data_IF_530079044702
#
_entry.id   IF_530079044702
#
_cell.length_a   1.000
_cell.length_b   1.000
_cell.length_c   1.000
_cell.angle_alpha   90.00
_cell.angle_beta   90.00
_cell.angle_gamma   90.00
#
_symmetry.space_group_name_H-M   'P 1'
#
loop_
_entity.id
_entity.type
_entity.pdbx_description
1 polymer ?
#
# COMPACT_ATOMS: atom_id res chain seq x y z
N UNK A 1 -18.07 -14.27 42.61
CA UNK A 1 -17.61 -13.45 41.79
C UNK A 1 -17.10 -14.23 41.08
N UNK A 2 -17.02 -14.86 39.96
CA UNK A 2 -15.70 -15.29 39.24
C UNK A 2 -15.70 -15.04 37.76
N UNK A 3 -14.68 -13.87 37.44
CA UNK A 3 -14.24 -13.00 36.11
C UNK A 3 -13.80 -14.09 35.30
N UNK A 4 -14.65 -14.18 33.86
CA UNK A 4 -14.87 -14.94 32.71
C UNK A 4 -13.91 -14.07 31.79
N UNK A 5 -12.46 -14.35 31.84
CA UNK A 5 -11.63 -13.66 30.84
C UNK A 5 -11.92 -14.02 29.48
N UNK A 6 -12.68 -13.52 29.03
CA UNK A 6 -12.91 -13.65 27.04
C UNK A 6 -11.48 -13.20 26.17
N UNK A 7 -10.52 -13.95 25.83
CA UNK A 7 -9.25 -13.57 25.23
C UNK A 7 -10.01 -14.22 23.70
N UNK A 8 -10.50 -12.96 22.75
CA UNK A 8 -10.75 -13.26 21.46
C UNK A 8 -9.67 -13.34 20.85
N UNK A 9 -9.10 -14.79 20.82
CA UNK A 9 -8.10 -14.63 19.84
C UNK A 9 -8.25 -15.23 18.48
N UNK A 10 -8.50 -13.95 17.78
CA UNK A 10 -8.60 -13.62 16.46
C UNK A 10 -7.48 -13.93 15.85
N UNK A 11 -6.94 -15.07 15.53
CA UNK A 11 -6.50 -15.83 14.53
C UNK A 11 -6.85 -15.56 12.90
N UNK A 12 -6.50 -14.23 12.16
CA UNK A 12 -6.90 -14.89 10.90
C UNK A 12 -5.98 -14.76 9.84
N UNK A 13 -5.13 -15.58 9.22
CA UNK A 13 -4.24 -15.96 8.52
C UNK A 13 -4.75 -14.88 6.97
N UNK A 14 -4.44 -14.20 6.87
CA UNK A 14 -4.75 -13.60 5.27
C UNK A 14 -3.19 -13.59 4.45
N UNK A 15 -3.37 -15.40 3.93
CA UNK A 15 -2.86 -15.41 2.58
C UNK A 15 -2.80 -14.69 1.07
N UNK A 16 -2.02 -13.54 0.94
CA UNK A 16 -2.53 -13.32 -0.31
C UNK A 16 -1.13 -13.10 -1.13
N UNK A 17 -1.09 -14.05 -2.02
CA UNK A 17 -0.39 -14.13 -3.54
C UNK A 17 0.39 -13.00 -3.95
N UNK A 18 1.84 -12.86 -3.88
CA UNK A 18 3.01 -12.02 -4.90
C UNK A 18 2.31 -11.97 -6.31
N UNK A 19 1.36 -10.95 -6.91
CA UNK A 19 1.14 -10.56 -7.80
C UNK A 19 2.03 -9.63 -8.56
N UNK A 20 3.36 -10.34 -9.15
CA UNK A 20 4.37 -9.33 -9.96
C UNK A 20 3.38 -9.09 -11.15
N UNK A 21 3.29 -7.61 -11.19
CA UNK A 21 2.70 -6.50 -12.29
C UNK A 21 3.74 -5.95 -12.81
N UNK A 22 4.24 -6.14 -14.09
CA UNK A 22 5.11 -5.29 -14.92
C UNK A 22 4.61 -4.20 -15.24
N UNK A 23 4.40 -3.16 -14.73
CA UNK A 23 3.80 -2.00 -14.73
C UNK A 23 4.44 -1.15 -16.09
N UNK A 24 4.57 -0.92 -17.45
CA UNK A 24 4.17 0.03 -18.51
C UNK A 24 4.64 1.35 -17.82
N UNK A 25 5.74 1.94 -18.50
CA UNK A 25 5.63 3.03 -18.08
C UNK A 25 4.76 3.92 -18.54
N UNK A 26 3.54 4.30 -18.26
CA UNK A 26 2.40 5.79 -18.79
C UNK A 26 3.40 7.16 -18.32
N UNK A 27 4.05 8.05 -19.08
CA UNK A 27 4.18 9.43 -18.44
C UNK A 27 3.54 10.09 -17.86
N UNK A 28 4.06 10.24 -16.30
CA UNK A 28 3.57 11.05 -15.57
C UNK A 28 3.97 12.11 -15.48
N UNK A 29 3.11 13.63 -15.18
CA UNK A 29 4.22 14.67 -15.51
C UNK A 29 5.24 14.96 -14.33
N UNK A 30 6.20 15.78 -15.49
CA UNK A 30 7.13 16.22 -14.57
C UNK A 30 7.02 17.20 -13.05
N UNK A 31 6.78 16.37 -12.16
CA UNK A 31 7.30 17.34 -10.69
C UNK A 31 7.48 16.30 -9.78
N UNK A 32 8.85 16.66 -9.66
CA UNK A 32 9.75 16.39 -8.63
C UNK A 32 9.21 15.02 -7.59
N UNK A 33 8.62 13.68 -8.22
CA UNK A 33 7.88 13.03 -7.74
C UNK A 33 8.26 11.66 -8.33
N UNK A 34 9.35 10.19 -7.57
CA UNK A 34 9.34 9.85 -8.22
C UNK A 34 8.45 8.61 -8.03
N UNK A 35 7.47 7.70 -8.58
CA UNK A 35 6.89 6.63 -8.70
C UNK A 35 7.37 5.65 -8.00
N UNK A 36 8.01 5.27 -6.96
CA UNK A 36 8.32 3.56 -6.55
C UNK A 36 7.90 2.40 -6.93
N UNK A 37 6.79 2.37 -6.78
CA UNK A 37 5.46 1.56 -6.31
C UNK A 37 4.20 1.45 -6.49
N UNK A 38 3.50 0.66 -7.07
CA UNK A 38 2.10 0.81 -7.27
C UNK A 38 1.27 -0.44 -6.76
N UNK A 39 0.00 0.01 -5.90
CA UNK A 39 -0.73 -0.48 -4.90
C UNK A 39 -1.92 -0.54 -5.41
N UNK A 40 -3.32 -1.59 -5.60
CA UNK A 40 -4.48 -1.43 -5.93
C UNK A 40 -5.00 -0.72 -4.64
N UNK A 41 -5.95 0.23 -5.27
CA UNK A 41 -6.75 1.23 -4.32
C UNK A 41 -8.36 0.20 -3.87
N UNK A 42 -7.58 -0.27 -2.06
CA UNK A 42 -8.19 -1.02 -1.49
C UNK A 42 -7.70 -0.70 -0.36
N UNK A 43 -8.38 -1.12 0.91
CA UNK A 43 -7.89 -0.96 2.03
C UNK A 43 -6.53 -1.66 2.93
N UNK A 44 -6.16 -2.92 1.89
CA UNK A 44 -4.98 -4.01 2.11
C UNK A 44 -4.16 -2.72 1.16
N UNK A 45 -4.26 -2.44 -0.03
CA UNK A 45 -3.22 -1.84 -0.60
C UNK A 45 -3.05 -0.65 0.15
N UNK A 46 -3.30 0.11 0.91
CA UNK A 46 -3.28 1.48 1.30
C UNK A 46 -2.55 0.79 3.01
N UNK A 47 -2.72 -0.25 3.33
CA UNK A 47 -1.92 -0.42 4.77
C UNK A 47 -0.70 -1.05 4.13
N UNK A 48 -0.51 -2.22 2.92
CA UNK A 48 0.74 -2.13 2.39
C UNK A 48 1.62 -1.34 1.54
N UNK A 49 0.65 -0.34 1.01
CA UNK A 49 1.97 0.94 0.61
C UNK A 49 2.19 1.90 2.17
N UNK A 50 1.51 2.01 2.93
CA UNK A 50 1.90 2.28 4.28
C UNK A 50 3.59 1.71 5.43
N UNK A 51 2.99 0.49 4.98
CA UNK A 51 4.09 -0.29 5.66
C UNK A 51 5.33 -0.07 4.99
N UNK A 52 5.71 0.03 3.42
CA UNK A 52 6.69 0.08 2.51
C UNK A 52 7.11 1.13 2.55
N UNK A 53 6.45 2.15 2.34
CA UNK A 53 7.07 4.07 3.13
C UNK A 53 7.29 4.17 4.23
N UNK A 54 7.28 3.41 5.72
CA UNK A 54 7.74 3.09 6.83
C UNK A 54 8.96 2.16 6.98
N UNK A 55 9.28 1.36 6.11
CA UNK A 55 10.29 0.44 5.73
C UNK A 55 11.46 1.28 4.36
N UNK A 56 10.93 1.88 3.75
CA UNK A 56 11.48 2.69 2.79
C UNK A 56 12.97 3.76 3.25
N UNK A 57 11.96 4.73 4.59
CA UNK A 57 12.89 5.75 4.82
C UNK A 57 11.74 6.60 5.17
N UNK A 58 11.93 7.75 5.74
CA UNK A 58 11.34 8.75 6.18
C UNK A 58 11.19 10.44 4.32
N UNK A 59 11.76 9.48 3.73
CA UNK A 59 11.55 10.41 2.05
C UNK A 59 10.10 9.91 1.14
N UNK A 60 9.84 8.65 2.04
CA UNK A 60 9.04 7.82 1.39
C UNK A 60 7.50 8.36 1.90
N UNK A 61 6.25 8.31 0.96
CA UNK A 61 5.12 8.80 1.21
C UNK A 61 3.95 7.56 0.60
N UNK A 62 3.15 7.35 0.80
CA UNK A 62 1.95 7.41 0.11
C UNK A 62 1.00 8.26 -0.61
N UNK A 63 0.70 8.39 -1.32
CA UNK A 63 0.34 9.23 -2.18
C UNK A 63 -1.16 8.31 -2.92
N UNK A 64 -1.96 9.25 -3.54
CA UNK A 64 -3.47 7.90 -4.58
C UNK A 64 -3.16 9.00 -6.07
N UNK A 65 -2.78 8.12 -6.49
CA UNK A 65 -2.71 8.43 -8.63
C UNK A 65 -4.53 8.04 -9.19
N UNK A 66 -4.29 8.53 -10.50
CA UNK A 66 -5.39 7.70 -11.51
C UNK A 66 -4.09 7.39 -12.46
N UNK A 67 -4.27 6.53 -13.00
CA UNK A 67 -3.85 5.65 -14.16
C UNK A 67 -4.61 5.01 -14.85
N UNK A 68 -5.40 5.96 -15.94
CA UNK A 68 -5.76 5.32 -17.32
C UNK A 68 -7.63 5.11 -16.24
N UNK A 69 -7.81 6.06 -15.73
CA UNK A 69 -8.88 6.61 -15.13
C UNK A 69 -9.06 5.31 -13.56
N UNK A 70 -8.16 4.80 -13.19
CA UNK A 70 -8.37 3.55 -12.49
C UNK A 70 -7.28 4.38 -11.38
N UNK A 71 -8.18 4.40 -9.88
CA UNK A 71 -7.60 4.89 -8.71
C UNK A 71 -6.46 3.96 -8.32
N UNK A 72 -5.16 4.20 -7.96
CA UNK A 72 -4.09 3.60 -7.14
C UNK A 72 -3.17 4.09 -6.13
N UNK A 73 -3.09 3.54 -4.98
CA UNK A 73 -1.97 4.30 -4.11
C UNK A 73 -0.54 3.80 -4.61
N UNK A 74 0.46 4.55 -4.65
CA UNK A 74 1.68 4.88 -5.20
C UNK A 74 2.45 4.91 -3.76
N UNK A 75 3.83 4.49 -3.82
CA UNK A 75 4.49 4.76 -3.12
C UNK A 75 5.63 5.88 -3.53
N UNK A 76 5.74 7.26 -3.25
CA UNK A 76 6.17 8.34 -3.93
C UNK A 76 7.58 8.53 -2.93
N UNK A 77 8.71 9.44 -3.43
CA UNK A 77 9.44 10.01 -2.84
C UNK A 77 9.55 11.26 -3.58
N UNK A 78 9.95 12.25 -2.80
CA UNK A 78 10.61 13.65 -3.96
C UNK A 78 11.50 13.37 -5.15
#
# INVERSE_FOLDING_TARGET
>A
MKTVVRRLSLGMSAAVTTAAMVAVLVPAPASAEVIVRWYPYTTAGAKSCNAAANSAGPEYYCTVVTVGGTKMYALARP
#
